data_IF_008327479983
#
_entry.id   IF_008327479983
#
_cell.length_a   1.000
_cell.length_b   1.000
_cell.length_c   1.000
_cell.angle_alpha   90.00
_cell.angle_beta   90.00
_cell.angle_gamma   90.00
#
_symmetry.space_group_name_H-M   'P 1'
#
loop_
_entity.id
_entity.type
_entity.pdbx_description
1 polymer ?
2 non-polymer ?
3 non-polymer ?
4 non-polymer ?
5 water ?
#
# COMPACT_ATOMS: atom_id res chain seq x y z
N UNK A 1 -3.69 31.96 6.22
CA UNK A 1 -3.36 31.57 4.86
C UNK A 1 -2.61 30.23 4.84
N UNK A 2 -3.18 29.24 4.17
CA UNK A 2 -2.49 27.98 4.00
C UNK A 2 -1.31 28.13 3.07
N UNK A 3 -0.24 27.41 3.37
CA UNK A 3 1.00 27.58 2.64
C UNK A 3 1.82 28.75 3.16
N UNK A 4 2.98 28.97 2.54
CA UNK A 4 3.99 29.89 3.08
C UNK A 4 4.64 30.68 1.94
N UNK A 5 3.90 31.62 1.36
CA UNK A 5 4.49 32.42 0.27
C UNK A 5 5.65 33.30 0.72
N UNK A 6 5.85 33.49 2.03
CA UNK A 6 7.04 34.23 2.47
C UNK A 6 8.31 33.49 2.12
N UNK A 7 8.24 32.17 2.00
CA UNK A 7 9.41 31.35 1.73
C UNK A 7 9.38 30.67 0.37
N UNK A 8 8.21 30.33 -0.11
CA UNK A 8 8.01 29.63 -1.38
C UNK A 8 7.47 30.66 -2.36
N UNK A 9 8.36 31.21 -3.18
CA UNK A 9 7.99 32.34 -4.02
C UNK A 9 7.29 31.86 -5.28
N UNK A 10 6.65 32.79 -5.96
CA UNK A 10 5.98 32.48 -7.20
C UNK A 10 7.04 32.24 -8.27
N UNK A 11 7.05 31.09 -8.93
CA UNK A 11 8.07 30.83 -9.95
C UNK A 11 7.69 31.45 -11.28
N UNK A 12 8.26 32.63 -11.55
CA UNK A 12 7.89 33.37 -12.73
C UNK A 12 8.19 32.59 -14.00
N UNK A 13 7.24 32.62 -14.94
CA UNK A 13 7.36 32.01 -16.26
C UNK A 13 7.52 30.49 -16.22
N UNK A 14 7.04 29.84 -15.15
CA UNK A 14 7.14 28.39 -15.06
C UNK A 14 6.52 27.70 -16.27
N UNK A 15 5.39 28.25 -16.78
CA UNK A 15 4.67 27.54 -17.83
C UNK A 15 5.46 27.53 -19.14
N UNK A 16 6.38 28.47 -19.31
CA UNK A 16 7.23 28.50 -20.49
C UNK A 16 8.55 27.78 -20.28
N UNK A 17 8.91 27.45 -19.04
CA UNK A 17 10.22 26.90 -18.70
C UNK A 17 10.12 25.46 -18.22
N UNK A 18 9.22 25.18 -17.27
CA UNK A 18 9.13 23.88 -16.64
C UNK A 18 8.64 22.83 -17.63
N UNK A 19 8.87 21.57 -17.27
CA UNK A 19 8.33 20.45 -18.05
C UNK A 19 6.90 20.16 -17.62
N UNK A 20 5.99 20.12 -18.60
CA UNK A 20 4.59 19.79 -18.36
C UNK A 20 4.44 18.28 -18.46
N UNK A 21 4.31 17.60 -17.32
CA UNK A 21 4.38 16.14 -17.33
C UNK A 21 3.03 15.44 -17.24
N UNK A 22 1.95 16.15 -16.94
CA UNK A 22 0.67 15.47 -16.91
C UNK A 22 -0.46 16.48 -16.92
N UNK A 23 -1.63 16.01 -17.36
CA UNK A 23 -2.90 16.71 -17.28
C UNK A 23 -3.93 15.69 -16.81
N UNK A 24 -4.72 16.03 -15.80
CA UNK A 24 -5.69 15.08 -15.27
C UNK A 24 -6.78 15.82 -14.50
N UNK A 25 -7.98 15.24 -14.48
CA UNK A 25 -8.97 15.73 -13.52
C UNK A 25 -8.43 15.54 -12.12
N UNK A 26 -8.69 16.51 -11.24
CA UNK A 26 -8.31 16.30 -9.85
C UNK A 26 -9.23 15.25 -9.22
N UNK A 27 -8.72 14.61 -8.17
CA UNK A 27 -9.47 13.57 -7.48
C UNK A 27 -10.76 14.08 -6.86
N UNK A 28 -10.85 15.39 -6.58
CA UNK A 28 -12.08 15.98 -6.07
C UNK A 28 -13.19 15.97 -7.11
N UNK A 29 -12.88 15.65 -8.36
CA UNK A 29 -13.85 15.55 -9.44
C UNK A 29 -14.56 16.88 -9.72
N UNK A 30 -13.96 18.00 -9.35
CA UNK A 30 -14.54 19.31 -9.65
C UNK A 30 -13.57 20.25 -10.35
N UNK A 31 -12.32 19.84 -10.53
CA UNK A 31 -11.30 20.71 -11.10
C UNK A 31 -10.41 19.89 -12.04
N UNK A 32 -9.76 20.58 -12.97
CA UNK A 32 -8.77 19.98 -13.84
C UNK A 32 -7.40 20.48 -13.43
N UNK A 33 -6.39 19.59 -13.47
CA UNK A 33 -5.05 19.97 -13.07
C UNK A 33 -4.07 19.73 -14.21
N UNK A 34 -3.07 20.62 -14.33
CA UNK A 34 -1.90 20.40 -15.17
C UNK A 34 -0.67 20.50 -14.28
N UNK A 35 0.27 19.58 -14.48
CA UNK A 35 1.39 19.37 -13.56
C UNK A 35 2.69 19.70 -14.26
N UNK A 36 3.58 20.41 -13.55
CA UNK A 36 4.84 20.89 -14.10
C UNK A 36 5.97 20.58 -13.14
N UNK A 37 7.17 20.36 -13.69
CA UNK A 37 8.35 20.09 -12.89
C UNK A 37 9.54 20.85 -13.46
N UNK A 38 10.32 21.48 -12.59
CA UNK A 38 11.51 22.16 -13.08
C UNK A 38 12.63 21.15 -13.35
N UNK A 39 13.76 21.63 -13.88
CA UNK A 39 14.80 20.72 -14.37
C UNK A 39 15.38 19.88 -13.23
N UNK A 40 15.59 20.48 -12.06
CA UNK A 40 16.16 19.71 -10.95
C UNK A 40 15.21 18.59 -10.54
N UNK A 41 13.91 18.91 -10.47
CA UNK A 41 12.91 17.89 -10.14
C UNK A 41 12.92 16.77 -11.16
N UNK A 42 12.92 17.14 -12.45
CA UNK A 42 12.89 16.13 -13.50
C UNK A 42 14.13 15.24 -13.46
N UNK A 43 15.32 15.85 -13.34
CA UNK A 43 16.55 15.05 -13.25
C UNK A 43 16.53 14.17 -12.00
N UNK A 44 16.01 14.68 -10.88
CA UNK A 44 15.95 13.90 -9.64
C UNK A 44 15.14 12.62 -9.83
N UNK A 45 13.99 12.73 -10.46
CA UNK A 45 13.12 11.56 -10.63
C UNK A 45 13.56 10.70 -11.81
N UNK A 46 14.44 11.18 -12.68
CA UNK A 46 15.08 10.28 -13.62
C UNK A 46 16.12 9.40 -12.92
N UNK A 47 16.77 9.92 -11.88
CA UNK A 47 17.82 9.19 -11.16
C UNK A 47 17.27 8.32 -10.03
N UNK A 48 16.23 8.77 -9.36
CA UNK A 48 15.75 8.08 -8.17
C UNK A 48 14.32 8.46 -7.84
N UNK A 49 13.98 8.33 -6.56
CA UNK A 49 12.59 8.44 -6.13
C UNK A 49 12.37 9.56 -5.12
N UNK A 50 13.32 10.47 -5.01
CA UNK A 50 13.24 11.63 -4.13
C UNK A 50 13.74 12.86 -4.89
N UNK A 51 13.01 13.95 -4.78
CA UNK A 51 13.43 15.21 -5.39
C UNK A 51 14.63 15.79 -4.65
N UNK A 52 15.64 16.25 -5.41
CA UNK A 52 16.82 16.86 -4.83
C UNK A 52 16.52 18.32 -4.46
N UNK A 53 17.35 18.92 -3.60
CA UNK A 53 17.17 20.34 -3.28
C UNK A 53 17.18 21.21 -4.54
N UNK A 54 16.32 22.22 -4.54
CA UNK A 54 16.07 23.04 -5.71
C UNK A 54 14.90 22.58 -6.57
N UNK A 55 14.38 21.37 -6.34
CA UNK A 55 13.22 20.87 -7.09
C UNK A 55 11.98 21.70 -6.81
N UNK A 56 11.24 22.01 -7.88
CA UNK A 56 9.96 22.71 -7.79
C UNK A 56 8.96 21.96 -8.66
N UNK A 57 7.79 21.64 -8.09
CA UNK A 57 6.70 21.00 -8.78
C UNK A 57 5.49 21.92 -8.66
N UNK A 58 4.76 22.09 -9.75
CA UNK A 58 3.64 23.02 -9.81
C UNK A 58 2.40 22.29 -10.30
N UNK A 59 1.26 22.57 -9.67
CA UNK A 59 -0.03 22.14 -10.17
C UNK A 59 -0.85 23.37 -10.48
N UNK A 60 -1.15 23.58 -11.77
CA UNK A 60 -2.18 24.54 -12.16
C UNK A 60 -3.53 23.91 -11.92
N UNK A 61 -4.42 24.69 -11.30
CA UNK A 61 -5.75 24.24 -10.93
C UNK A 61 -6.75 25.02 -11.77
N UNK A 62 -7.49 24.32 -12.62
CA UNK A 62 -8.43 24.94 -13.54
C UNK A 62 -9.86 24.73 -13.10
N UNK A 63 -10.64 25.80 -13.12
CA UNK A 63 -12.08 25.69 -13.00
C UNK A 63 -12.66 25.20 -14.32
N UNK A 64 -13.51 24.17 -14.30
CA UNK A 64 -14.05 23.64 -15.55
C UNK A 64 -15.28 24.41 -16.00
N UNK A 65 -15.60 24.25 -17.29
CA UNK A 65 -16.85 24.79 -17.78
C UNK A 65 -18.02 24.04 -17.17
N UNK A 66 -19.05 24.79 -16.80
CA UNK A 66 -20.27 24.24 -16.21
C UNK A 66 -21.46 24.91 -16.86
N UNK A 67 -22.56 24.17 -17.00
CA UNK A 67 -23.75 24.80 -17.54
C UNK A 67 -24.46 25.59 -16.44
N UNK A 68 -25.62 26.15 -16.77
CA UNK A 68 -26.34 26.99 -15.83
C UNK A 68 -26.88 26.21 -14.63
N UNK A 69 -26.98 24.88 -14.74
CA UNK A 69 -27.42 24.03 -13.64
C UNK A 69 -26.24 23.42 -12.90
N UNK A 70 -25.02 23.91 -13.14
CA UNK A 70 -23.85 23.46 -12.40
C UNK A 70 -23.26 22.14 -12.83
N UNK A 71 -23.68 21.58 -13.97
CA UNK A 71 -23.12 20.32 -14.44
C UNK A 71 -21.80 20.57 -15.17
N UNK A 72 -20.75 19.85 -14.77
CA UNK A 72 -19.44 20.04 -15.36
C UNK A 72 -19.41 19.48 -16.77
N UNK A 73 -18.78 20.22 -17.68
CA UNK A 73 -18.66 19.80 -19.07
C UNK A 73 -17.36 19.02 -19.25
N UNK A 74 -17.45 17.85 -19.84
CA UNK A 74 -16.30 16.99 -20.07
C UNK A 74 -16.17 16.65 -21.55
N UNK A 75 -14.91 16.46 -22.00
CA UNK A 75 -14.69 15.99 -23.33
C UNK A 75 -14.89 14.50 -23.44
N UNK A 76 -14.98 14.01 -24.68
CA UNK A 76 -15.06 12.57 -24.87
C UNK A 76 -13.77 11.88 -24.46
N UNK A 77 -12.67 12.64 -24.29
CA UNK A 77 -11.46 12.11 -23.67
C UNK A 77 -11.57 12.00 -22.15
N UNK A 78 -12.74 12.33 -21.57
CA UNK A 78 -12.97 12.20 -20.15
C UNK A 78 -12.45 13.34 -19.30
N UNK A 79 -11.68 14.25 -19.87
CA UNK A 79 -11.11 15.36 -19.11
C UNK A 79 -12.09 16.51 -19.10
N UNK A 80 -12.17 17.20 -17.96
CA UNK A 80 -13.02 18.36 -17.88
C UNK A 80 -12.57 19.42 -18.88
N UNK A 81 -13.52 20.11 -19.47
CA UNK A 81 -13.23 21.23 -20.36
C UNK A 81 -12.90 22.45 -19.52
N UNK A 82 -11.79 23.12 -19.84
CA UNK A 82 -11.30 24.22 -19.03
C UNK A 82 -12.16 25.46 -19.23
N UNK A 83 -12.58 26.09 -18.12
CA UNK A 83 -13.13 27.45 -18.18
C UNK A 83 -11.95 28.42 -18.04
N UNK A 84 -11.30 28.44 -16.88
CA UNK A 84 -10.15 29.32 -16.71
C UNK A 84 -9.29 28.82 -15.57
N UNK A 85 -8.04 29.28 -15.58
CA UNK A 85 -7.10 28.98 -14.50
C UNK A 85 -7.59 29.62 -13.21
N UNK A 86 -7.61 28.84 -12.12
CA UNK A 86 -8.08 29.32 -10.83
C UNK A 86 -6.96 29.54 -9.82
N UNK A 87 -5.96 28.66 -9.82
CA UNK A 87 -4.88 28.77 -8.84
C UNK A 87 -3.66 28.05 -9.36
N UNK A 88 -2.52 28.41 -8.79
CA UNK A 88 -1.22 27.84 -9.11
C UNK A 88 -0.61 27.38 -7.78
N UNK A 89 -0.56 26.07 -7.57
CA UNK A 89 -0.02 25.50 -6.35
C UNK A 89 1.44 25.10 -6.56
N UNK A 90 2.27 25.38 -5.56
CA UNK A 90 3.72 25.26 -5.68
C UNK A 90 4.27 24.45 -4.51
N UNK A 91 5.13 23.48 -4.83
CA UNK A 91 5.92 22.75 -3.85
C UNK A 91 7.37 22.96 -4.20
N UNK A 92 8.19 23.36 -3.22
CA UNK A 92 9.61 23.62 -3.44
C UNK A 92 10.40 22.89 -2.37
N UNK A 93 11.41 22.12 -2.78
CA UNK A 93 12.22 21.38 -1.84
C UNK A 93 13.57 22.08 -1.61
N UNK A 94 13.91 22.28 -0.33
CA UNK A 94 15.23 22.75 0.06
C UNK A 94 15.70 21.93 1.25
N UNK A 95 17.01 21.75 1.35
CA UNK A 95 17.58 21.08 2.50
C UNK A 95 18.04 22.07 3.56
N UNK A 96 17.82 23.37 3.35
CA UNK A 96 18.35 24.43 4.21
C UNK A 96 17.35 25.56 4.36
N UNK A 97 16.07 25.23 4.51
CA UNK A 97 15.07 26.24 4.80
C UNK A 97 15.43 27.00 6.08
N UNK A 98 15.22 28.31 6.06
CA UNK A 98 15.56 29.12 7.22
C UNK A 98 14.76 28.74 8.45
N UNK A 99 15.35 29.06 9.61
CA UNK A 99 14.72 28.68 10.88
C UNK A 99 13.34 29.31 11.06
N UNK A 100 13.09 30.47 10.43
CA UNK A 100 11.79 31.08 10.54
C UNK A 100 10.70 30.24 9.90
N UNK A 101 11.06 29.33 8.98
CA UNK A 101 10.11 28.48 8.27
C UNK A 101 9.83 27.25 9.13
N UNK A 102 8.65 27.22 9.77
CA UNK A 102 8.33 26.19 10.75
C UNK A 102 8.22 24.82 10.09
N UNK A 103 8.80 23.80 10.75
CA UNK A 103 8.82 22.46 10.18
C UNK A 103 7.41 21.88 10.04
N UNK A 104 6.49 22.23 10.95
CA UNK A 104 5.14 21.70 10.90
C UNK A 104 4.38 22.18 9.67
N UNK A 105 4.86 23.24 9.02
CA UNK A 105 4.24 23.76 7.79
C UNK A 105 4.74 23.05 6.55
N UNK A 106 5.74 22.19 6.69
CA UNK A 106 6.38 21.53 5.56
C UNK A 106 6.08 20.05 5.59
N UNK A 107 6.12 19.43 4.41
CA UNK A 107 6.07 17.96 4.31
C UNK A 107 7.51 17.53 4.07
N UNK A 108 8.15 17.02 5.12
CA UNK A 108 9.59 16.85 5.08
C UNK A 108 10.26 18.17 4.78
N UNK A 109 10.99 18.22 3.67
CA UNK A 109 11.67 19.43 3.23
C UNK A 109 10.93 20.16 2.11
N UNK A 110 9.69 19.76 1.82
CA UNK A 110 8.88 20.47 0.84
C UNK A 110 8.16 21.65 1.51
N UNK A 111 8.35 22.84 0.98
CA UNK A 111 7.50 23.97 1.32
C UNK A 111 6.39 24.12 0.30
N UNK A 112 5.26 24.68 0.76
CA UNK A 112 4.06 24.85 -0.04
C UNK A 112 3.70 26.32 -0.17
N UNK A 113 3.10 26.71 -1.30
CA UNK A 113 2.43 27.99 -1.39
C UNK A 113 1.38 27.93 -2.49
N UNK A 114 0.29 28.66 -2.30
CA UNK A 114 -0.81 28.74 -3.27
C UNK A 114 -0.90 30.16 -3.80
N UNK A 115 -0.89 30.29 -5.13
CA UNK A 115 -0.96 31.58 -5.77
C UNK A 115 -2.18 31.67 -6.68
N UNK A 116 -2.64 32.89 -6.93
CA UNK A 116 -3.73 33.05 -7.88
C UNK A 116 -3.13 33.18 -9.28
N UNK A 117 -3.93 33.27 -10.35
CA UNK A 117 -3.35 33.26 -11.69
C UNK A 117 -2.46 34.46 -11.98
N UNK A 118 -2.53 35.50 -11.16
CA UNK A 118 -1.71 36.69 -11.37
C UNK A 118 -0.46 36.68 -10.50
N UNK A 119 -0.17 35.57 -9.83
CA UNK A 119 1.03 35.49 -9.02
C UNK A 119 0.93 36.10 -7.65
N UNK A 120 -0.27 36.41 -7.18
CA UNK A 120 -0.47 36.91 -5.82
C UNK A 120 -0.86 35.74 -4.95
N UNK A 121 -0.36 35.71 -3.71
CA UNK A 121 -0.75 34.63 -2.80
C UNK A 121 -2.27 34.57 -2.70
N UNK A 122 -2.82 33.37 -2.79
CA UNK A 122 -4.27 33.20 -2.84
C UNK A 122 -4.78 32.83 -1.46
N UNK A 123 -5.77 33.57 -0.96
CA UNK A 123 -6.36 33.27 0.33
C UNK A 123 -6.89 31.84 0.36
N UNK A 124 -6.58 31.11 1.43
CA UNK A 124 -7.07 29.75 1.57
C UNK A 124 -6.84 29.31 3.01
N UNK A 125 -7.59 28.29 3.43
CA UNK A 125 -7.43 27.73 4.77
C UNK A 125 -7.01 26.27 4.71
N UNK A 126 -6.26 25.90 3.66
CA UNK A 126 -5.84 24.51 3.49
C UNK A 126 -4.65 24.18 4.39
N UNK A 127 -4.58 22.93 4.82
CA UNK A 127 -3.45 22.43 5.61
C UNK A 127 -2.59 21.58 4.67
N UNK A 128 -1.77 22.25 3.85
CA UNK A 128 -1.09 21.59 2.74
C UNK A 128 -0.27 20.40 3.23
N UNK A 129 0.63 20.65 4.18
CA UNK A 129 1.54 19.60 4.61
C UNK A 129 0.79 18.44 5.23
N UNK A 130 -0.28 18.73 5.98
CA UNK A 130 -0.99 17.67 6.68
C UNK A 130 -1.59 16.68 5.70
N UNK A 131 -2.07 17.14 4.56
CA UNK A 131 -2.64 16.23 3.57
C UNK A 131 -1.56 15.49 2.78
N UNK A 132 -0.44 16.14 2.50
CA UNK A 132 0.66 15.50 1.78
C UNK A 132 1.54 14.62 2.67
N UNK A 133 1.54 14.86 3.99
CA UNK A 133 2.43 14.12 4.88
C UNK A 133 2.32 12.60 4.77
N UNK A 134 1.13 11.98 4.67
CA UNK A 134 1.08 10.52 4.65
C UNK A 134 1.65 9.88 3.40
N UNK A 135 2.12 10.67 2.42
CA UNK A 135 2.69 10.13 1.19
C UNK A 135 4.21 10.15 1.20
N UNK A 136 4.83 10.14 2.39
CA UNK A 136 6.29 10.11 2.53
C UNK A 136 6.95 9.09 1.62
N UNK A 137 6.37 7.91 1.50
CA UNK A 137 7.03 6.84 0.75
C UNK A 137 7.21 7.22 -0.71
N UNK A 138 6.32 8.05 -1.25
CA UNK A 138 6.46 8.56 -2.61
C UNK A 138 6.76 10.06 -2.59
N UNK A 139 7.62 10.48 -1.67
CA UNK A 139 8.19 11.82 -1.66
C UNK A 139 7.11 12.90 -1.52
N UNK A 140 5.99 12.54 -0.89
CA UNK A 140 4.89 13.47 -0.60
C UNK A 140 4.26 14.04 -1.85
N UNK A 141 4.43 13.39 -3.01
CA UNK A 141 3.81 13.82 -4.26
C UNK A 141 2.67 12.88 -4.61
N UNK A 142 1.45 13.41 -4.73
CA UNK A 142 0.35 12.56 -5.21
C UNK A 142 0.62 12.06 -6.62
N UNK A 143 1.17 12.93 -7.48
CA UNK A 143 1.40 12.60 -8.89
C UNK A 143 2.76 11.95 -9.14
N UNK A 144 3.39 11.44 -8.09
CA UNK A 144 4.69 10.75 -8.16
C UNK A 144 4.86 9.83 -9.36
N UNK A 145 3.95 8.86 -9.55
CA UNK A 145 4.17 7.87 -10.61
C UNK A 145 4.06 8.50 -11.99
N UNK A 146 3.17 9.46 -12.17
CA UNK A 146 3.08 10.16 -13.46
C UNK A 146 4.38 10.91 -13.77
N UNK A 147 5.00 11.51 -12.75
CA UNK A 147 6.26 12.21 -12.98
C UNK A 147 7.38 11.23 -13.30
N UNK A 148 7.49 10.16 -12.50
CA UNK A 148 8.51 9.14 -12.76
C UNK A 148 8.36 8.57 -14.16
N UNK A 149 7.12 8.25 -14.54
CA UNK A 149 6.87 7.66 -15.85
C UNK A 149 7.20 8.64 -16.97
N UNK A 150 6.91 9.92 -16.77
CA UNK A 150 7.14 10.89 -17.83
C UNK A 150 8.63 11.07 -18.10
N UNK A 151 9.44 11.22 -17.04
CA UNK A 151 10.86 11.48 -17.26
C UNK A 151 11.60 10.23 -17.72
N UNK A 152 11.05 9.04 -17.45
CA UNK A 152 11.65 7.84 -18.04
C UNK A 152 11.37 7.77 -19.52
N UNK A 153 10.22 8.25 -19.97
CA UNK A 153 9.82 8.14 -21.37
C UNK A 153 10.30 9.28 -22.25
N UNK A 154 10.90 10.32 -21.69
CA UNK A 154 11.34 11.46 -22.47
C UNK A 154 12.78 11.82 -22.15
N UNK A 155 13.44 12.45 -23.11
CA UNK A 155 14.82 12.85 -22.94
C UNK A 155 14.90 14.20 -22.22
N UNK A 156 16.04 14.42 -21.56
CA UNK A 156 16.28 15.68 -20.87
C UNK A 156 16.28 16.86 -21.83
N UNK B 1 -23.24 3.90 -5.68
CA UNK B 1 -22.56 3.83 -6.97
C UNK B 1 -21.06 3.58 -6.80
N UNK B 2 -20.43 4.33 -5.90
CA UNK B 2 -19.03 4.09 -5.58
C UNK B 2 -18.87 2.86 -4.71
N UNK B 3 -17.88 2.04 -5.06
CA UNK B 3 -17.66 0.78 -4.37
C UNK B 3 -18.48 -0.35 -4.97
N UNK B 4 -18.18 -1.55 -4.50
CA UNK B 4 -18.74 -2.77 -5.07
C UNK B 4 -19.15 -3.70 -3.93
N UNK B 5 -20.24 -3.38 -3.23
CA UNK B 5 -20.68 -4.24 -2.12
C UNK B 5 -21.11 -5.63 -2.57
N UNK B 6 -21.39 -5.84 -3.85
CA UNK B 6 -21.71 -7.18 -4.32
C UNK B 6 -20.51 -8.13 -4.22
N UNK B 7 -19.29 -7.60 -4.18
CA UNK B 7 -18.07 -8.38 -4.04
C UNK B 7 -17.36 -8.17 -2.71
N UNK B 8 -17.31 -6.94 -2.22
CA UNK B 8 -16.61 -6.58 -0.99
C UNK B 8 -17.67 -6.51 0.10
N UNK B 9 -17.81 -7.58 0.88
CA UNK B 9 -18.90 -7.70 1.83
C UNK B 9 -18.58 -6.96 3.13
N UNK B 10 -19.61 -6.68 3.90
CA UNK B 10 -19.42 -6.06 5.20
C UNK B 10 -18.68 -7.03 6.12
N UNK B 11 -17.59 -6.61 6.73
CA UNK B 11 -16.84 -7.52 7.60
C UNK B 11 -17.46 -7.61 8.98
N UNK B 12 -18.41 -8.52 9.13
CA UNK B 12 -19.18 -8.58 10.37
C UNK B 12 -18.26 -8.90 11.54
N UNK B 13 -18.55 -8.28 12.68
CA UNK B 13 -17.83 -8.48 13.93
C UNK B 13 -16.40 -7.95 13.88
N UNK B 14 -16.09 -7.07 12.92
CA UNK B 14 -14.75 -6.48 12.88
C UNK B 14 -14.46 -5.72 14.15
N UNK B 15 -15.49 -5.20 14.82
CA UNK B 15 -15.33 -4.40 16.03
C UNK B 15 -14.55 -5.14 17.10
N UNK B 16 -14.71 -6.47 17.17
CA UNK B 16 -14.07 -7.27 18.21
C UNK B 16 -12.93 -8.13 17.69
N UNK B 17 -12.61 -8.08 16.40
CA UNK B 17 -11.62 -8.95 15.79
C UNK B 17 -10.43 -8.17 15.23
N UNK B 18 -10.71 -7.06 14.55
CA UNK B 18 -9.67 -6.28 13.87
C UNK B 18 -8.85 -5.46 14.86
N UNK B 19 -7.64 -5.12 14.44
CA UNK B 19 -6.76 -4.27 15.23
C UNK B 19 -7.01 -2.80 14.87
N UNK B 20 -7.28 -1.99 15.89
CA UNK B 20 -7.48 -0.55 15.71
C UNK B 20 -6.11 0.11 15.75
N UNK B 21 -5.62 0.57 14.59
CA UNK B 21 -4.23 1.02 14.52
C UNK B 21 -4.06 2.53 14.47
N UNK B 22 -5.13 3.30 14.30
CA UNK B 22 -4.95 4.75 14.30
C UNK B 22 -6.29 5.43 14.44
N UNK B 23 -6.23 6.68 14.89
CA UNK B 23 -7.37 7.60 14.92
C UNK B 23 -6.84 8.95 14.49
N UNK B 24 -7.52 9.59 13.53
CA UNK B 24 -7.00 10.85 13.00
C UNK B 24 -8.13 11.61 12.33
N UNK B 25 -8.03 12.95 12.35
CA UNK B 25 -8.89 13.74 11.50
C UNK B 25 -8.63 13.38 10.04
N UNK B 26 -9.70 13.25 9.27
CA UNK B 26 -9.53 13.04 7.83
C UNK B 26 -8.95 14.29 7.18
N UNK B 27 -8.17 14.08 6.11
CA UNK B 27 -7.53 15.21 5.43
C UNK B 27 -8.55 16.20 4.87
N UNK B 28 -9.77 15.73 4.56
CA UNK B 28 -10.81 16.66 4.11
C UNK B 28 -11.23 17.65 5.18
N UNK B 29 -10.83 17.44 6.44
CA UNK B 29 -11.10 18.34 7.55
C UNK B 29 -12.59 18.50 7.84
N UNK B 30 -13.40 17.52 7.46
CA UNK B 30 -14.82 17.50 7.81
C UNK B 30 -15.22 16.29 8.62
N UNK B 31 -14.34 15.32 8.78
CA UNK B 31 -14.70 14.05 9.41
C UNK B 31 -13.53 13.54 10.25
N UNK B 32 -13.85 12.70 11.22
CA UNK B 32 -12.86 11.98 12.01
C UNK B 32 -12.85 10.53 11.55
N UNK B 33 -11.66 9.91 11.50
CA UNK B 33 -11.52 8.53 11.07
C UNK B 33 -10.87 7.66 12.14
N UNK B 34 -11.33 6.42 12.25
CA UNK B 34 -10.65 5.39 13.03
C UNK B 34 -10.35 4.22 12.11
N UNK B 35 -9.13 3.68 12.18
CA UNK B 35 -8.62 2.75 11.18
C UNK B 35 -8.39 1.37 11.80
N UNK B 36 -8.78 0.32 11.08
CA UNK B 36 -8.74 -1.04 11.59
C UNK B 36 -8.17 -1.96 10.53
N UNK B 37 -7.46 -3.00 10.97
CA UNK B 37 -6.86 -3.95 10.05
C UNK B 37 -7.11 -5.36 10.55
N UNK B 38 -7.44 -6.28 9.65
CA UNK B 38 -7.61 -7.66 10.09
C UNK B 38 -6.25 -8.32 10.27
N UNK B 39 -6.26 -9.56 10.77
CA UNK B 39 -5.00 -10.21 11.12
C UNK B 39 -4.09 -10.38 9.91
N UNK B 40 -4.66 -10.73 8.76
CA UNK B 40 -3.83 -10.91 7.58
C UNK B 40 -3.16 -9.60 7.18
N UNK B 41 -3.92 -8.50 7.21
CA UNK B 41 -3.33 -7.20 6.88
C UNK B 41 -2.25 -6.82 7.88
N UNK B 42 -2.53 -6.99 9.17
CA UNK B 42 -1.57 -6.65 10.21
C UNK B 42 -0.30 -7.47 10.07
N UNK B 43 -0.46 -8.79 9.87
CA UNK B 43 0.72 -9.65 9.69
C UNK B 43 1.49 -9.26 8.41
N UNK B 44 0.77 -8.96 7.33
CA UNK B 44 1.40 -8.57 6.08
C UNK B 44 2.33 -7.38 6.28
N UNK B 45 1.87 -6.34 6.98
CA UNK B 45 2.67 -5.13 7.12
C UNK B 45 3.68 -5.23 8.24
N UNK B 46 3.57 -6.23 9.11
CA UNK B 46 4.66 -6.52 10.02
C UNK B 46 5.84 -7.15 9.26
N UNK B 47 5.54 -7.95 8.24
CA UNK B 47 6.55 -8.68 7.46
C UNK B 47 7.13 -7.84 6.33
N UNK B 48 6.35 -6.96 5.73
CA UNK B 48 6.80 -6.26 4.55
C UNK B 48 5.91 -5.08 4.22
N UNK B 49 5.94 -4.69 2.94
CA UNK B 49 5.35 -3.42 2.52
C UNK B 49 4.11 -3.56 1.66
N UNK B 50 3.54 -4.76 1.55
CA UNK B 50 2.33 -4.95 0.77
C UNK B 50 1.42 -5.91 1.52
N UNK B 51 0.12 -5.67 1.43
CA UNK B 51 -0.85 -6.55 2.06
C UNK B 51 -1.01 -7.83 1.25
N UNK B 52 -1.11 -8.95 1.94
CA UNK B 52 -1.33 -10.24 1.30
C UNK B 52 -2.82 -10.42 0.93
N UNK B 53 -3.12 -11.35 0.03
CA UNK B 53 -4.52 -11.69 -0.23
C UNK B 53 -5.25 -12.06 1.06
N UNK B 54 -6.50 -11.64 1.15
CA UNK B 54 -7.29 -11.78 2.36
C UNK B 54 -7.20 -10.60 3.31
N UNK B 55 -6.30 -9.65 3.05
CA UNK B 55 -6.16 -8.48 3.91
C UNK B 55 -7.40 -7.61 3.78
N UNK B 56 -7.85 -7.08 4.90
CA UNK B 56 -8.99 -6.17 4.92
C UNK B 56 -8.63 -5.00 5.82
N UNK B 57 -8.86 -3.79 5.34
CA UNK B 57 -8.65 -2.58 6.12
C UNK B 57 -9.96 -1.82 6.13
N UNK B 58 -10.29 -1.26 7.29
CA UNK B 58 -11.56 -0.55 7.48
C UNK B 58 -11.25 0.85 7.95
N UNK B 59 -11.98 1.83 7.40
CA UNK B 59 -11.98 3.16 7.97
C UNK B 59 -13.39 3.48 8.46
N UNK B 60 -13.54 3.63 9.78
CA UNK B 60 -14.76 4.22 10.33
C UNK B 60 -14.71 5.71 10.11
N UNK B 61 -15.79 6.27 9.56
CA UNK B 61 -15.90 7.69 9.26
C UNK B 61 -16.93 8.29 10.20
N UNK B 62 -16.52 9.27 11.01
CA UNK B 62 -17.36 9.86 12.05
C UNK B 62 -17.76 11.28 11.69
N UNK B 63 -19.06 11.57 11.74
CA UNK B 63 -19.51 12.95 11.66
C UNK B 63 -19.13 13.70 12.94
N UNK B 64 -18.50 14.87 12.85
CA UNK B 64 -18.12 15.61 14.05
C UNK B 64 -19.24 16.54 14.52
N UNK B 65 -19.11 16.97 15.76
CA UNK B 65 -19.99 18.04 16.23
C UNK B 65 -19.59 19.37 15.60
N UNK B 66 -20.58 20.25 15.44
CA UNK B 66 -20.40 21.55 14.81
C UNK B 66 -20.93 22.63 15.74
N UNK B 67 -20.41 23.85 15.56
CA UNK B 67 -20.91 25.00 16.31
C UNK B 67 -22.06 25.65 15.55
N UNK B 68 -22.50 26.82 16.03
CA UNK B 68 -23.66 27.48 15.46
C UNK B 68 -23.42 27.97 14.04
N UNK B 69 -22.18 28.17 13.65
CA UNK B 69 -21.83 28.56 12.29
C UNK B 69 -21.56 27.38 11.39
N UNK B 70 -21.75 26.16 11.87
CA UNK B 70 -21.42 24.99 11.09
C UNK B 70 -19.95 24.65 11.05
N UNK B 71 -19.13 25.24 11.91
CA UNK B 71 -17.72 24.92 11.96
C UNK B 71 -17.48 23.69 12.82
N UNK B 72 -16.59 22.81 12.34
CA UNK B 72 -16.26 21.59 13.06
C UNK B 72 -15.60 21.91 14.40
N UNK B 73 -16.01 21.20 15.44
CA UNK B 73 -15.43 21.39 16.76
C UNK B 73 -14.28 20.41 17.00
N UNK B 74 -13.23 20.90 17.66
CA UNK B 74 -12.06 20.12 18.02
C UNK B 74 -11.90 20.12 19.54
N UNK B 75 -11.39 19.01 20.07
CA UNK B 75 -11.05 18.93 21.47
C UNK B 75 -9.65 19.44 21.73
N UNK B 76 -9.30 19.48 23.02
CA UNK B 76 -7.98 19.96 23.40
C UNK B 76 -6.85 19.01 22.99
N UNK B 77 -7.16 17.81 22.51
CA UNK B 77 -6.15 16.93 21.93
C UNK B 77 -5.96 17.12 20.44
N UNK B 78 -6.68 18.06 19.82
CA UNK B 78 -6.55 18.32 18.40
C UNK B 78 -7.46 17.50 17.50
N UNK B 79 -8.14 16.49 18.02
CA UNK B 79 -9.04 15.69 17.20
C UNK B 79 -10.43 16.31 17.17
N UNK B 80 -11.13 16.11 16.06
CA UNK B 80 -12.51 16.55 15.98
C UNK B 80 -13.34 15.84 17.04
N UNK B 81 -14.32 16.54 17.58
CA UNK B 81 -15.23 15.95 18.56
C UNK B 81 -16.28 15.13 17.83
N UNK B 82 -16.45 13.88 18.23
CA UNK B 82 -17.31 12.95 17.51
C UNK B 82 -18.77 13.25 17.83
N UNK B 83 -19.58 13.38 16.79
CA UNK B 83 -21.05 13.31 16.95
C UNK B 83 -21.47 11.84 16.89
N UNK B 84 -21.32 11.20 15.74
CA UNK B 84 -21.68 9.79 15.62
C UNK B 84 -21.01 9.16 14.41
N UNK B 85 -20.89 7.84 14.46
CA UNK B 85 -20.42 7.08 13.31
C UNK B 85 -21.36 7.32 12.14
N UNK B 86 -20.78 7.66 10.98
CA UNK B 86 -21.55 7.92 9.78
C UNK B 86 -21.42 6.86 8.70
N UNK B 87 -20.25 6.24 8.56
CA UNK B 87 -20.06 5.25 7.50
C UNK B 87 -18.89 4.36 7.85
N UNK B 88 -18.85 3.19 7.22
CA UNK B 88 -17.79 2.20 7.39
C UNK B 88 -17.27 1.88 6.00
N UNK B 89 -16.05 2.34 5.70
CA UNK B 89 -15.40 2.12 4.42
C UNK B 89 -14.50 0.91 4.53
N UNK B 90 -14.50 0.08 3.49
CA UNK B 90 -13.84 -1.22 3.50
C UNK B 90 -12.98 -1.36 2.26
N UNK B 91 -11.74 -1.83 2.44
CA UNK B 91 -10.89 -2.26 1.35
C UNK B 91 -10.49 -3.71 1.63
N UNK B 92 -10.62 -4.56 0.62
CA UNK B 92 -10.30 -5.98 0.74
C UNK B 92 -9.44 -6.38 -0.45
N UNK B 93 -8.30 -7.02 -0.18
CA UNK B 93 -7.41 -7.45 -1.24
C UNK B 93 -7.57 -8.94 -1.51
N UNK B 94 -7.68 -9.28 -2.79
CA UNK B 94 -7.67 -10.67 -3.24
C UNK B 94 -6.81 -10.77 -4.48
N UNK B 95 -6.11 -11.89 -4.63
CA UNK B 95 -5.36 -12.12 -5.86
C UNK B 95 -6.17 -12.89 -6.89
N UNK B 96 -7.46 -13.12 -6.62
CA UNK B 96 -8.28 -13.94 -7.50
C UNK B 96 -9.73 -13.44 -7.51
N UNK B 97 -9.92 -12.13 -7.61
CA UNK B 97 -11.26 -11.58 -7.77
C UNK B 97 -11.89 -12.14 -9.04
N UNK B 98 -13.21 -12.31 -9.03
CA UNK B 98 -13.90 -12.86 -10.18
C UNK B 98 -13.81 -11.95 -11.39
N UNK B 99 -14.05 -12.55 -12.56
CA UNK B 99 -13.97 -11.79 -13.81
C UNK B 99 -15.05 -10.71 -13.89
N UNK B 100 -16.20 -10.94 -13.27
CA UNK B 100 -17.27 -9.94 -13.28
C UNK B 100 -16.93 -8.70 -12.45
N UNK B 101 -15.94 -8.80 -11.56
CA UNK B 101 -15.44 -7.66 -10.80
C UNK B 101 -14.43 -6.93 -11.69
N UNK B 102 -14.84 -5.82 -12.28
CA UNK B 102 -13.99 -5.12 -13.24
C UNK B 102 -12.75 -4.54 -12.56
N UNK B 103 -11.58 -4.76 -13.17
CA UNK B 103 -10.34 -4.24 -12.59
C UNK B 103 -10.36 -2.73 -12.49
N UNK B 104 -11.09 -2.06 -13.40
CA UNK B 104 -11.20 -0.61 -13.37
C UNK B 104 -11.81 -0.10 -12.07
N UNK B 105 -12.61 -0.93 -11.39
CA UNK B 105 -13.24 -0.56 -10.12
C UNK B 105 -12.31 -0.76 -8.93
N UNK B 106 -11.13 -1.34 -9.15
CA UNK B 106 -10.21 -1.70 -8.09
C UNK B 106 -8.96 -0.84 -8.17
N UNK B 107 -8.28 -0.69 -7.03
CA UNK B 107 -6.92 -0.15 -6.98
C UNK B 107 -5.98 -1.32 -6.81
N UNK B 108 -5.29 -1.68 -7.88
CA UNK B 108 -4.55 -2.93 -7.86
C UNK B 108 -5.52 -4.07 -7.60
N UNK B 109 -5.21 -4.90 -6.60
CA UNK B 109 -6.10 -5.98 -6.21
C UNK B 109 -7.02 -5.61 -5.05
N UNK B 110 -7.05 -4.35 -4.64
CA UNK B 110 -7.98 -3.92 -3.60
C UNK B 110 -9.35 -3.65 -4.20
N UNK B 111 -10.37 -4.28 -3.63
CA UNK B 111 -11.74 -3.89 -3.87
C UNK B 111 -12.26 -2.98 -2.77
N UNK B 112 -13.24 -2.15 -3.11
CA UNK B 112 -13.78 -1.12 -2.22
C UNK B 112 -15.26 -1.36 -1.98
N UNK B 113 -15.73 -0.97 -0.78
CA UNK B 113 -17.17 -0.87 -0.54
C UNK B 113 -17.42 0.09 0.61
N UNK B 114 -18.54 0.82 0.54
CA UNK B 114 -18.94 1.77 1.59
C UNK B 114 -20.26 1.31 2.20
N UNK B 115 -20.26 1.14 3.53
CA UNK B 115 -21.45 0.71 4.27
C UNK B 115 -21.88 1.80 5.24
N UNK B 116 -23.17 1.77 5.61
CA UNK B 116 -23.64 2.62 6.70
C UNK B 116 -23.38 1.89 8.02
N UNK B 117 -23.64 2.52 9.17
CA UNK B 117 -23.29 1.88 10.45
C UNK B 117 -24.01 0.57 10.72
N UNK B 118 -25.13 0.29 10.05
CA UNK B 118 -25.78 -1.00 10.23
C UNK B 118 -25.46 -1.97 9.11
N UNK B 119 -24.42 -1.70 8.34
CA UNK B 119 -23.93 -2.68 7.40
C UNK B 119 -24.72 -2.80 6.11
N UNK B 120 -25.55 -1.81 5.80
CA UNK B 120 -26.20 -1.75 4.50
C UNK B 120 -25.34 -0.92 3.57
N UNK B 121 -25.27 -1.32 2.30
CA UNK B 121 -24.51 -0.54 1.33
C UNK B 121 -24.97 0.91 1.34
N UNK B 122 -24.01 1.83 1.37
CA UNK B 122 -24.30 3.26 1.52
C UNK B 122 -24.23 3.95 0.16
N UNK B 123 -25.34 4.57 -0.24
CA UNK B 123 -25.35 5.32 -1.50
C UNK B 123 -24.30 6.44 -1.47
N UNK B 124 -23.60 6.59 -2.58
CA UNK B 124 -22.53 7.58 -2.69
C UNK B 124 -22.10 7.67 -4.15
N UNK B 125 -21.53 8.84 -4.51
CA UNK B 125 -21.11 9.11 -5.87
C UNK B 125 -19.59 9.11 -6.02
N UNK B 126 -18.87 8.49 -5.10
CA UNK B 126 -17.42 8.54 -5.12
C UNK B 126 -16.84 7.56 -6.13
N UNK B 127 -15.64 7.86 -6.60
CA UNK B 127 -14.88 6.92 -7.42
C UNK B 127 -13.68 6.50 -6.59
N UNK B 128 -13.86 5.41 -5.82
CA UNK B 128 -12.87 5.03 -4.82
C UNK B 128 -11.49 4.83 -5.43
N UNK B 129 -11.41 4.05 -6.52
CA UNK B 129 -10.10 3.71 -7.05
C UNK B 129 -9.40 4.93 -7.63
N UNK B 130 -10.16 5.91 -8.13
CA UNK B 130 -9.55 7.11 -8.70
C UNK B 130 -8.67 7.83 -7.69
N UNK B 131 -9.11 7.91 -6.43
CA UNK B 131 -8.32 8.57 -5.39
C UNK B 131 -7.15 7.73 -4.93
N UNK B 132 -7.34 6.42 -4.78
CA UNK B 132 -6.31 5.54 -4.24
C UNK B 132 -5.30 5.07 -5.28
N UNK B 133 -5.67 5.09 -6.56
CA UNK B 133 -4.75 4.62 -7.60
C UNK B 133 -3.38 5.30 -7.59
N UNK B 134 -3.24 6.60 -7.36
CA UNK B 134 -1.90 7.22 -7.41
C UNK B 134 -0.99 6.82 -6.25
N UNK B 135 -1.46 6.00 -5.31
CA UNK B 135 -0.66 5.59 -4.17
C UNK B 135 -0.11 4.17 -4.32
N UNK B 136 0.11 3.74 -5.57
CA UNK B 136 0.65 2.40 -5.84
C UNK B 136 1.90 2.10 -5.01
N UNK B 137 2.79 3.09 -4.85
CA UNK B 137 4.06 2.81 -4.19
C UNK B 137 3.86 2.45 -2.72
N UNK B 138 2.79 2.90 -2.10
CA UNK B 138 2.49 2.51 -0.73
C UNK B 138 1.23 1.66 -0.67
N UNK B 139 1.09 0.76 -1.63
CA UNK B 139 0.07 -0.29 -1.63
C UNK B 139 -1.35 0.29 -1.67
N UNK B 140 -1.49 1.50 -2.24
CA UNK B 140 -2.78 2.18 -2.38
C UNK B 140 -3.44 2.51 -1.04
N UNK B 141 -2.68 2.52 0.06
CA UNK B 141 -3.22 2.89 1.37
C UNK B 141 -2.70 4.27 1.77
N UNK B 142 -3.63 5.21 2.01
CA UNK B 142 -3.21 6.51 2.51
C UNK B 142 -2.58 6.40 3.88
N UNK B 143 -3.11 5.50 4.74
CA UNK B 143 -2.62 5.36 6.11
C UNK B 143 -1.53 4.33 6.22
N UNK B 144 -0.88 4.00 5.11
CA UNK B 144 0.22 3.04 5.06
C UNK B 144 1.20 3.17 6.23
N UNK B 145 1.81 4.34 6.40
CA UNK B 145 2.87 4.45 7.40
C UNK B 145 2.34 4.27 8.82
N UNK B 146 1.14 4.76 9.12
CA UNK B 146 0.57 4.55 10.44
C UNK B 146 0.36 3.07 10.72
N UNK B 147 -0.07 2.32 9.71
CA UNK B 147 -0.27 0.89 9.90
C UNK B 147 1.05 0.16 10.09
N UNK B 148 2.05 0.47 9.25
CA UNK B 148 3.38 -0.12 9.40
C UNK B 148 3.95 0.17 10.78
N UNK B 149 3.87 1.44 11.22
CA UNK B 149 4.45 1.81 12.51
C UNK B 149 3.71 1.16 13.67
N UNK B 150 2.38 1.05 13.56
CA UNK B 150 1.61 0.41 14.62
C UNK B 150 2.03 -1.05 14.80
N UNK B 151 2.02 -1.84 13.72
CA UNK B 151 2.26 -3.27 13.90
C UNK B 151 3.72 -3.55 14.25
N UNK B 152 4.63 -2.64 13.89
CA UNK B 152 6.02 -2.77 14.33
C UNK B 152 6.13 -2.56 15.84
N UNK B 153 5.33 -1.66 16.39
CA UNK B 153 5.43 -1.27 17.79
C UNK B 153 4.58 -2.12 18.72
N UNK B 154 3.76 -3.03 18.19
CA UNK B 154 2.88 -3.87 19.00
C UNK B 154 2.98 -5.32 18.58
N UNK B 155 2.83 -6.21 19.56
CA UNK B 155 2.72 -7.63 19.29
C UNK B 155 1.30 -7.97 18.85
N UNK B 156 1.19 -9.01 18.01
CA UNK B 156 -0.11 -9.47 17.53
C UNK B 156 -0.61 -10.65 18.35
N UNK C 1 11.61 -24.72 -14.07
CA UNK C 1 11.44 -23.48 -14.82
C UNK C 1 10.67 -22.43 -14.03
N UNK C 2 11.19 -22.08 -12.85
CA UNK C 2 10.63 -20.99 -12.09
C UNK C 2 9.39 -21.30 -11.29
N UNK C 3 9.11 -22.57 -11.01
CA UNK C 3 7.90 -22.93 -10.29
C UNK C 3 6.70 -23.00 -11.20
N UNK C 4 5.57 -23.45 -10.65
CA UNK C 4 4.37 -23.72 -11.44
C UNK C 4 3.15 -23.16 -10.71
N UNK C 5 2.98 -21.83 -10.71
CA UNK C 5 1.86 -21.22 -9.99
C UNK C 5 0.51 -21.55 -10.59
N UNK C 6 0.47 -22.07 -11.82
CA UNK C 6 -0.76 -22.58 -12.39
C UNK C 6 -1.27 -23.80 -11.65
N UNK C 7 -0.40 -24.52 -10.94
CA UNK C 7 -0.78 -25.67 -10.14
C UNK C 7 -0.66 -25.40 -8.64
N UNK C 8 0.39 -24.72 -8.22
CA UNK C 8 0.66 -24.47 -6.81
C UNK C 8 0.20 -23.04 -6.52
N UNK C 9 -1.02 -22.91 -5.97
CA UNK C 9 -1.62 -21.60 -5.78
C UNK C 9 -1.07 -20.93 -4.53
N UNK C 10 -1.31 -19.62 -4.42
CA UNK C 10 -0.88 -18.93 -3.21
C UNK C 10 -1.68 -19.46 -2.02
N UNK C 11 -1.01 -19.86 -0.94
CA UNK C 11 -1.69 -20.41 0.26
C UNK C 11 -2.29 -19.31 1.12
N UNK C 12 -3.43 -18.80 0.64
CA UNK C 12 -4.06 -17.67 1.29
C UNK C 12 -4.36 -17.97 2.76
N UNK C 13 -4.13 -16.95 3.60
CA UNK C 13 -4.36 -16.94 5.04
C UNK C 13 -3.31 -17.74 5.81
N UNK C 14 -2.21 -18.17 5.17
CA UNK C 14 -1.21 -18.94 5.90
C UNK C 14 -0.66 -18.15 7.08
N UNK C 15 -0.71 -16.81 7.02
CA UNK C 15 -0.12 -15.99 8.07
C UNK C 15 -0.82 -16.22 9.41
N UNK C 16 -2.11 -16.54 9.39
CA UNK C 16 -2.86 -16.75 10.62
C UNK C 16 -3.08 -18.23 10.94
N UNK C 17 -2.62 -19.15 10.09
CA UNK C 17 -2.97 -20.56 10.17
C UNK C 17 -1.73 -21.44 10.34
N UNK C 18 -0.72 -21.22 9.51
CA UNK C 18 0.42 -22.13 9.49
C UNK C 18 1.27 -21.99 10.75
N UNK C 19 2.07 -23.02 11.01
CA UNK C 19 2.96 -23.04 12.15
C UNK C 19 4.33 -22.54 11.72
N UNK C 20 4.85 -21.55 12.43
CA UNK C 20 6.18 -21.00 12.16
C UNK C 20 7.20 -21.84 12.90
N UNK C 21 8.01 -22.62 12.17
CA UNK C 21 8.87 -23.60 12.84
C UNK C 21 10.35 -23.26 12.83
N UNK C 22 10.78 -22.24 12.09
CA UNK C 22 12.20 -21.87 12.12
C UNK C 22 12.39 -20.48 11.53
N UNK C 23 13.50 -19.87 11.94
CA UNK C 23 14.03 -18.62 11.36
C UNK C 23 15.53 -18.81 11.21
N UNK C 24 16.08 -18.46 10.05
CA UNK C 24 17.50 -18.67 9.85
C UNK C 24 17.98 -17.83 8.67
N UNK C 25 19.25 -17.42 8.73
CA UNK C 25 19.89 -16.88 7.54
C UNK C 25 19.88 -17.96 6.46
N UNK C 26 19.62 -17.56 5.22
CA UNK C 26 19.70 -18.53 4.13
C UNK C 26 21.16 -18.87 3.83
N UNK C 27 21.38 -20.08 3.32
CA UNK C 27 22.73 -20.51 2.98
C UNK C 27 23.40 -19.57 1.98
N UNK C 28 22.61 -18.89 1.14
CA UNK C 28 23.18 -17.96 0.18
C UNK C 28 23.78 -16.72 0.83
N UNK C 29 23.56 -16.52 2.13
CA UNK C 29 24.16 -15.43 2.90
C UNK C 29 23.75 -14.06 2.38
N UNK C 30 22.64 -13.97 1.64
CA UNK C 30 22.11 -12.68 1.21
C UNK C 30 20.70 -12.42 1.69
N UNK C 31 20.03 -13.40 2.29
CA UNK C 31 18.63 -13.28 2.66
C UNK C 31 18.40 -13.98 3.99
N UNK C 32 17.35 -13.54 4.68
CA UNK C 32 16.87 -14.20 5.88
C UNK C 32 15.60 -14.97 5.55
N UNK C 33 15.42 -16.15 6.15
CA UNK C 33 14.26 -16.98 5.86
C UNK C 33 13.48 -17.28 7.14
N UNK C 34 12.15 -17.29 7.02
CA UNK C 34 11.27 -17.83 8.05
C UNK C 34 10.47 -18.97 7.44
N UNK C 35 10.30 -20.05 8.19
CA UNK C 35 9.76 -21.30 7.64
C UNK C 35 8.44 -21.65 8.30
N UNK C 36 7.47 -22.08 7.50
CA UNK C 36 6.11 -22.37 7.98
C UNK C 36 5.62 -23.69 7.41
N UNK C 37 4.73 -24.35 8.16
CA UNK C 37 4.14 -25.58 7.69
C UNK C 37 2.66 -25.61 8.06
N UNK C 38 1.83 -26.13 7.16
CA UNK C 38 0.40 -26.24 7.47
C UNK C 38 0.15 -27.46 8.35
N UNK C 39 -1.10 -27.62 8.78
CA UNK C 39 -1.40 -28.63 9.79
C UNK C 39 -1.14 -30.04 9.26
N UNK C 40 -1.48 -30.29 8.00
CA UNK C 40 -1.24 -31.60 7.41
C UNK C 40 0.24 -31.93 7.41
N UNK C 41 1.09 -30.97 7.06
CA UNK C 41 2.53 -31.18 7.07
C UNK C 41 3.05 -31.42 8.48
N UNK C 42 2.65 -30.58 9.43
CA UNK C 42 3.15 -30.72 10.80
C UNK C 42 2.72 -32.05 11.40
N UNK C 43 1.46 -32.42 11.21
CA UNK C 43 0.96 -33.67 11.79
C UNK C 43 1.65 -34.88 11.17
N UNK C 44 1.91 -34.83 9.86
CA UNK C 44 2.67 -35.90 9.19
C UNK C 44 4.04 -36.08 9.83
N UNK C 45 4.79 -34.99 9.97
CA UNK C 45 6.14 -35.08 10.52
C UNK C 45 6.11 -35.43 12.00
N UNK C 46 5.08 -35.01 12.74
CA UNK C 46 4.99 -35.41 14.14
C UNK C 46 4.76 -36.91 14.27
N UNK C 47 4.04 -37.50 13.33
CA UNK C 47 3.77 -38.93 13.37
C UNK C 47 4.91 -39.77 12.82
N UNK C 48 6.00 -39.15 12.36
CA UNK C 48 7.15 -39.89 11.89
C UNK C 48 7.13 -40.24 10.43
N UNK C 49 6.30 -39.58 9.64
CA UNK C 49 6.12 -39.88 8.23
C UNK C 49 6.71 -38.78 7.37
N UNK C 50 6.97 -39.11 6.10
CA UNK C 50 7.15 -38.07 5.11
C UNK C 50 5.85 -37.25 5.02
N UNK C 51 5.94 -36.06 4.44
CA UNK C 51 4.79 -35.18 4.36
C UNK C 51 3.63 -35.89 3.65
N UNK C 52 2.44 -35.85 4.26
CA UNK C 52 1.27 -36.46 3.66
C UNK C 52 0.74 -35.59 2.52
N UNK C 53 -0.05 -36.16 1.61
CA UNK C 53 -0.69 -35.34 0.57
C UNK C 53 -1.50 -34.21 1.20
N UNK C 54 -1.37 -33.03 0.62
CA UNK C 54 -1.98 -31.83 1.18
C UNK C 54 -1.06 -31.03 2.06
N UNK C 55 0.15 -31.53 2.33
CA UNK C 55 1.14 -30.78 3.10
C UNK C 55 1.58 -29.56 2.29
N UNK C 56 1.74 -28.43 2.98
CA UNK C 56 2.30 -27.23 2.36
C UNK C 56 3.36 -26.67 3.28
N UNK C 57 4.53 -26.36 2.72
CA UNK C 57 5.64 -25.75 3.45
C UNK C 57 5.95 -24.43 2.77
N UNK C 58 6.16 -23.38 3.55
CA UNK C 58 6.41 -22.04 3.00
C UNK C 58 7.73 -21.54 3.55
N UNK C 59 8.52 -20.91 2.68
CA UNK C 59 9.69 -20.17 3.13
C UNK C 59 9.46 -18.70 2.78
N UNK C 60 9.33 -17.86 3.80
CA UNK C 60 9.35 -16.41 3.59
C UNK C 60 10.79 -15.97 3.42
N UNK C 61 11.05 -15.21 2.34
CA UNK C 61 12.39 -14.77 1.99
C UNK C 61 12.45 -13.27 2.20
N UNK C 62 13.34 -12.83 3.09
CA UNK C 62 13.44 -11.41 3.46
C UNK C 62 14.70 -10.79 2.88
N UNK C 63 14.56 -9.61 2.29
CA UNK C 63 15.72 -8.78 1.98
C UNK C 63 16.23 -8.12 3.25
N UNK C 64 17.50 -8.28 3.59
CA UNK C 64 18.02 -7.64 4.80
C UNK C 64 18.39 -6.18 4.57
N UNK C 65 18.57 -5.48 5.70
CA UNK C 65 19.17 -4.15 5.66
C UNK C 65 20.65 -4.26 5.32
N UNK C 66 21.18 -3.18 4.71
CA UNK C 66 22.56 -3.12 4.26
C UNK C 66 23.19 -1.81 4.72
N UNK C 67 24.51 -1.81 4.89
CA UNK C 67 25.21 -0.59 5.23
C UNK C 67 25.41 0.27 3.97
N UNK C 68 26.13 1.37 4.13
CA UNK C 68 26.30 2.32 3.03
C UNK C 68 27.07 1.72 1.84
N UNK C 69 27.82 0.64 2.04
CA UNK C 69 28.56 -0.02 0.97
C UNK C 69 27.83 -1.25 0.45
N UNK C 70 26.57 -1.44 0.84
CA UNK C 70 25.79 -2.56 0.37
C UNK C 70 25.99 -3.85 1.12
N UNK C 71 26.71 -3.84 2.23
CA UNK C 71 26.98 -5.07 2.98
C UNK C 71 25.81 -5.43 3.88
N UNK C 72 25.37 -6.68 3.81
CA UNK C 72 24.26 -7.16 4.64
C UNK C 72 24.58 -6.95 6.11
N UNK C 73 23.62 -6.41 6.86
CA UNK C 73 23.81 -6.19 8.28
C UNK C 73 23.18 -7.30 9.12
N UNK C 74 23.83 -7.62 10.23
CA UNK C 74 23.39 -8.66 11.15
C UNK C 74 23.18 -8.08 12.54
N UNK C 75 22.20 -8.61 13.25
CA UNK C 75 21.99 -8.24 14.62
C UNK C 75 22.94 -8.96 15.54
N UNK C 76 22.92 -8.57 16.81
CA UNK C 76 23.80 -9.20 17.80
C UNK C 76 23.46 -10.67 18.02
N UNK C 77 22.33 -11.16 17.49
CA UNK C 77 22.01 -12.58 17.58
C UNK C 77 22.47 -13.37 16.36
N UNK C 78 23.17 -12.73 15.41
CA UNK C 78 23.69 -13.40 14.25
C UNK C 78 22.77 -13.43 13.05
N UNK C 79 21.47 -13.17 13.24
CA UNK C 79 20.54 -13.18 12.12
C UNK C 79 20.62 -11.85 11.36
N UNK C 80 20.47 -11.94 10.04
CA UNK C 80 20.41 -10.71 9.25
C UNK C 80 19.24 -9.85 9.73
N UNK C 81 19.45 -8.53 9.72
CA UNK C 81 18.40 -7.60 10.11
C UNK C 81 17.45 -7.45 8.94
N UNK C 82 16.15 -7.66 9.19
CA UNK C 82 15.16 -7.62 8.13
C UNK C 82 14.93 -6.19 7.66
N UNK C 83 14.96 -5.99 6.34
CA UNK C 83 14.37 -4.80 5.74
C UNK C 83 12.90 -5.04 5.39
N UNK C 84 12.64 -5.95 4.45
CA UNK C 84 11.26 -6.27 4.12
C UNK C 84 11.18 -7.64 3.48
N UNK C 85 10.00 -8.25 3.60
CA UNK C 85 9.70 -9.50 2.90
C UNK C 85 9.83 -9.29 1.39
N UNK C 86 10.58 -10.17 0.74
CA UNK C 86 10.80 -10.07 -0.70
C UNK C 86 9.99 -11.08 -1.50
N UNK C 87 9.85 -12.31 -1.01
CA UNK C 87 9.13 -13.32 -1.74
C UNK C 87 8.61 -14.37 -0.78
N UNK C 88 7.64 -15.15 -1.25
CA UNK C 88 7.02 -16.23 -0.51
C UNK C 88 7.15 -17.49 -1.37
N UNK C 89 8.00 -18.42 -0.94
CA UNK C 89 8.26 -19.64 -1.68
C UNK C 89 7.41 -20.76 -1.08
N UNK C 90 6.78 -21.55 -1.95
CA UNK C 90 5.75 -22.50 -1.55
C UNK C 90 6.11 -23.87 -2.11
N UNK C 91 6.03 -24.90 -1.27
CA UNK C 91 6.08 -26.28 -1.70
C UNK C 91 4.80 -26.96 -1.26
N UNK C 92 4.15 -27.67 -2.19
CA UNK C 92 2.87 -28.32 -1.92
C UNK C 92 2.95 -29.76 -2.41
N UNK C 93 2.65 -30.70 -1.54
CA UNK C 93 2.66 -32.11 -1.89
C UNK C 93 1.25 -32.61 -2.19
N UNK C 94 1.10 -33.28 -3.32
CA UNK C 94 -0.15 -33.93 -3.68
C UNK C 94 0.16 -35.27 -4.34
N UNK C 95 -0.73 -36.24 -4.15
CA UNK C 95 -0.60 -37.46 -4.95
C UNK C 95 -1.44 -37.40 -6.22
N UNK C 96 -2.13 -36.30 -6.48
CA UNK C 96 -2.99 -36.19 -7.65
C UNK C 96 -2.65 -34.98 -8.50
N UNK C 97 -1.36 -34.61 -8.56
CA UNK C 97 -0.92 -33.58 -9.50
C UNK C 97 -1.20 -33.99 -10.94
N UNK C 98 -0.93 -35.25 -11.28
CA UNK C 98 -1.24 -35.78 -12.59
C UNK C 98 -0.11 -35.61 -13.60
N UNK C 99 -0.30 -36.27 -14.75
CA UNK C 99 0.69 -36.17 -15.82
C UNK C 99 0.80 -34.74 -16.36
N UNK C 100 -0.26 -33.93 -16.22
CA UNK C 100 -0.24 -32.58 -16.78
C UNK C 100 0.76 -31.69 -16.06
N UNK C 101 1.02 -31.98 -14.79
CA UNK C 101 2.06 -31.29 -14.00
C UNK C 101 3.34 -32.09 -14.19
N UNK C 102 4.15 -31.67 -15.16
CA UNK C 102 5.31 -32.44 -15.58
C UNK C 102 6.16 -32.87 -14.38
N UNK C 103 6.40 -34.18 -14.29
CA UNK C 103 7.16 -34.72 -13.16
C UNK C 103 8.54 -34.09 -13.05
N UNK C 104 9.15 -33.72 -14.18
CA UNK C 104 10.47 -33.10 -14.14
C UNK C 104 10.45 -31.74 -13.46
N UNK C 105 9.29 -31.08 -13.38
CA UNK C 105 9.16 -29.82 -12.65
C UNK C 105 8.97 -30.02 -11.17
N UNK C 106 8.78 -31.25 -10.70
CA UNK C 106 8.46 -31.55 -9.32
C UNK C 106 9.61 -32.28 -8.65
N UNK C 107 9.70 -32.16 -7.33
CA UNK C 107 10.56 -33.02 -6.52
C UNK C 107 9.66 -34.06 -5.88
N UNK C 108 9.62 -35.26 -6.48
CA UNK C 108 8.67 -36.25 -6.02
C UNK C 108 7.26 -35.75 -6.25
N UNK C 109 6.46 -35.75 -5.19
CA UNK C 109 5.10 -35.24 -5.25
C UNK C 109 4.99 -33.79 -4.79
N UNK C 110 6.12 -33.13 -4.54
CA UNK C 110 6.14 -31.71 -4.22
C UNK C 110 6.10 -30.88 -5.50
N UNK C 111 5.18 -29.92 -5.57
CA UNK C 111 5.22 -28.86 -6.56
C UNK C 111 5.68 -27.56 -5.93
N UNK C 112 6.26 -26.69 -6.75
CA UNK C 112 6.89 -25.44 -6.31
C UNK C 112 6.19 -24.23 -6.92
N UNK C 113 6.14 -23.13 -6.17
CA UNK C 113 5.78 -21.84 -6.76
C UNK C 113 6.39 -20.71 -5.94
N UNK C 114 6.70 -19.61 -6.62
CA UNK C 114 7.26 -18.43 -5.99
C UNK C 114 6.30 -17.25 -6.14
N UNK C 115 5.94 -16.63 -5.03
CA UNK C 115 5.02 -15.49 -5.03
C UNK C 115 5.68 -14.25 -4.46
N UNK C 116 5.16 -13.08 -4.84
CA UNK C 116 5.55 -11.84 -4.21
C UNK C 116 4.70 -11.60 -2.97
N UNK C 117 5.03 -10.61 -2.13
CA UNK C 117 4.32 -10.47 -0.85
C UNK C 117 2.82 -10.24 -0.99
N UNK C 118 2.31 -9.83 -2.15
CA UNK C 118 0.86 -9.71 -2.31
C UNK C 118 0.25 -10.86 -3.10
N UNK C 119 0.96 -11.98 -3.17
CA UNK C 119 0.34 -13.20 -3.69
C UNK C 119 0.24 -13.26 -5.18
N UNK C 120 1.00 -12.44 -5.89
CA UNK C 120 1.11 -12.53 -7.34
C UNK C 120 2.36 -13.32 -7.66
N UNK C 121 2.26 -14.20 -8.68
CA UNK C 121 3.40 -15.05 -9.03
C UNK C 121 4.61 -14.17 -9.33
N UNK C 122 5.77 -14.56 -8.80
CA UNK C 122 6.99 -13.77 -8.92
C UNK C 122 7.83 -14.34 -10.06
N UNK C 123 8.08 -13.52 -11.08
CA UNK C 123 8.90 -13.94 -12.21
C UNK C 123 10.28 -14.35 -11.74
N UNK C 124 10.75 -15.49 -12.23
CA UNK C 124 12.04 -16.03 -11.83
C UNK C 124 12.39 -17.16 -12.79
N UNK C 125 13.65 -17.58 -12.73
CA UNK C 125 14.14 -18.65 -13.60
C UNK C 125 14.85 -19.72 -12.79
N UNK C 126 14.40 -19.93 -11.56
CA UNK C 126 15.04 -20.90 -10.68
C UNK C 126 14.63 -22.31 -11.04
N UNK C 127 15.58 -23.24 -10.93
CA UNK C 127 15.32 -24.65 -11.18
C UNK C 127 15.04 -25.30 -9.82
N UNK C 128 13.81 -25.08 -9.31
CA UNK C 128 13.45 -25.51 -7.98
C UNK C 128 13.71 -27.00 -7.75
N UNK C 129 13.14 -27.84 -8.63
CA UNK C 129 13.23 -29.28 -8.42
C UNK C 129 14.68 -29.76 -8.48
N UNK C 130 15.47 -29.22 -9.42
CA UNK C 130 16.86 -29.66 -9.55
C UNK C 130 17.64 -29.45 -8.26
N UNK C 131 17.34 -28.39 -7.53
CA UNK C 131 18.06 -28.09 -6.30
C UNK C 131 17.59 -28.96 -5.13
N UNK C 132 16.29 -29.25 -5.06
CA UNK C 132 15.75 -30.05 -3.97
C UNK C 132 15.84 -31.55 -4.22
N UNK C 133 15.96 -31.98 -5.48
CA UNK C 133 15.96 -33.41 -5.78
C UNK C 133 17.05 -34.21 -5.08
N UNK C 134 18.30 -33.74 -4.94
CA UNK C 134 19.31 -34.59 -4.29
C UNK C 134 19.07 -34.81 -2.81
N UNK C 135 18.04 -34.20 -2.21
CA UNK C 135 17.65 -34.44 -0.81
C UNK C 135 16.56 -35.50 -0.69
N UNK C 136 16.67 -36.61 -1.41
CA UNK C 136 15.60 -37.61 -1.40
C UNK C 136 15.31 -38.12 0.02
N UNK C 137 16.37 -38.34 0.82
CA UNK C 137 16.22 -38.93 2.15
C UNK C 137 15.65 -37.95 3.18
N UNK C 138 15.55 -36.65 2.87
CA UNK C 138 15.01 -35.64 3.76
C UNK C 138 13.66 -35.14 3.29
N UNK C 139 12.91 -35.95 2.54
CA UNK C 139 11.62 -35.54 1.98
C UNK C 139 11.76 -34.30 1.10
N UNK C 140 12.94 -34.11 0.53
CA UNK C 140 13.26 -32.97 -0.36
C UNK C 140 13.17 -31.62 0.33
N UNK C 141 13.25 -31.59 1.66
CA UNK C 141 13.25 -30.35 2.43
C UNK C 141 14.64 -30.13 3.01
N UNK C 142 15.22 -28.96 2.73
CA UNK C 142 16.50 -28.62 3.34
C UNK C 142 16.36 -28.51 4.86
N UNK C 143 15.25 -27.94 5.31
CA UNK C 143 14.99 -27.74 6.73
C UNK C 143 14.24 -28.89 7.35
N UNK C 144 14.27 -30.07 6.73
CA UNK C 144 13.65 -31.28 7.23
C UNK C 144 13.81 -31.43 8.75
N UNK C 145 15.05 -31.46 9.23
CA UNK C 145 15.26 -31.77 10.64
C UNK C 145 14.73 -30.65 11.55
N UNK C 146 14.75 -29.40 11.08
CA UNK C 146 14.16 -28.31 11.85
C UNK C 146 12.66 -28.50 11.99
N UNK C 147 11.99 -28.94 10.93
CA UNK C 147 10.56 -29.22 11.01
C UNK C 147 10.29 -30.41 11.93
N UNK C 148 11.05 -31.49 11.77
CA UNK C 148 10.86 -32.64 12.66
C UNK C 148 11.05 -32.23 14.11
N UNK C 149 12.15 -31.54 14.42
CA UNK C 149 12.43 -31.17 15.80
C UNK C 149 11.34 -30.27 16.37
N UNK C 150 10.83 -29.34 15.56
CA UNK C 150 9.80 -28.43 16.06
C UNK C 150 8.52 -29.18 16.38
N UNK C 151 8.04 -30.01 15.45
CA UNK C 151 6.72 -30.60 15.65
C UNK C 151 6.78 -31.68 16.73
N UNK C 152 7.93 -32.32 16.92
CA UNK C 152 8.04 -33.27 18.03
C UNK C 152 8.05 -32.56 19.38
N UNK C 153 8.40 -31.29 19.42
CA UNK C 153 8.52 -30.57 20.67
C UNK C 153 7.27 -29.77 21.02
N UNK C 154 6.26 -29.79 20.16
CA UNK C 154 5.03 -29.02 20.37
C UNK C 154 3.81 -29.90 20.14
N UNK C 155 2.75 -29.60 20.87
CA UNK C 155 1.51 -30.36 20.75
C UNK C 155 0.78 -30.08 19.44
N UNK C 156 1.00 -28.91 18.83
CA UNK C 156 0.25 -28.49 17.64
C UNK C 156 -1.26 -28.51 17.89
N UNK C 157 -1.67 -28.34 19.15
CA UNK C 157 -3.09 -28.45 19.49
C UNK C 157 -3.93 -27.36 18.84
N UNK C 158 -3.42 -26.12 18.84
CA UNK C 158 -4.15 -25.04 18.19
C UNK C 158 -4.27 -25.29 16.68
N UNK C 159 -3.21 -25.82 16.07
CA UNK C 159 -3.28 -26.16 14.64
C UNK C 159 -4.29 -27.27 14.39
N UNK C 160 -4.23 -28.33 15.19
CA UNK C 160 -5.19 -29.43 15.09
C UNK C 160 -6.55 -29.00 15.64
#
# INVERSE_FOLDING_TARGET
>A
MGGNPEFVKFPEKYEQIFTHYDTANRANQTQLAKFYANEIAAESYKKGEEAAPGSIVIMEIYAPKKDAEGKIQSGEDGLFVIDKLAAIAVMEKRNDWGSAFKADDRSGNWGFALYDPEGKAKDNDLTCAQCHNPLQKQDNLFSFQKLVDYVKAHKLAAALELEHHHHHH
>B
MGGNPEFVKFPEKYEQIFTHYDTANRANQTQLAKFYANEIAAESYKKGEEAAPGSIVIMEIYAPKKDAEGKIQSGEDGLFVIDKLAAIAVMEKRNDWGSAFKADDRSGNWGFALYDPEGKAKDNDLTCAQCHNPLQKQDNLFSFQKLVDYVKAHKLAAALELEHHHHHH
>C
MGGNPEFVKFPEKYEQIFTHYDTANRANQTQLAKFYANEIAAESYKKGEEAAPGSIVIMEIYAPKKDAEGKIQSGEDGLFVIDKLAAIAVMEKRNDWGSAFKADDRSGNWGFALYDPEGKAKDNDLTCAQCHNPLQKQDNLFSFQKLVDYVKAHKLAAALELEHHHHHH
#
